data_IF_914825418003
#
_entry.id   IF_914825418003
#
_cell.length_a   1.000
_cell.length_b   1.000
_cell.length_c   1.000
_cell.angle_alpha   90.00
_cell.angle_beta   90.00
_cell.angle_gamma   90.00
#
_symmetry.space_group_name_H-M   'P 1'
#
loop_
_entity.id
_entity.type
_entity.pdbx_description
1 polymer ?
#
# COMPACT_ATOMS: atom_id res chain seq x y z
N UNK A 1 -4.08 -2.94 32.39
CA UNK A 1 -3.55 -2.92 30.90
C UNK A 1 -2.46 -1.89 31.44
N UNK A 2 -1.57 -1.92 30.45
CA UNK A 2 -0.26 -0.83 30.71
C UNK A 2 -0.10 0.45 30.06
N UNK A 3 -1.26 1.59 30.17
CA UNK A 3 -1.89 2.68 29.43
C UNK A 3 -0.59 3.39 29.10
N UNK A 4 0.89 3.49 29.92
CA UNK A 4 2.14 3.99 29.26
C UNK A 4 2.47 3.28 28.16
N UNK A 5 2.35 1.69 27.70
CA UNK A 5 2.95 1.85 26.40
C UNK A 5 1.84 2.02 25.37
N UNK A 6 0.41 1.57 25.46
CA UNK A 6 -0.33 1.89 24.58
C UNK A 6 -0.71 3.22 23.89
N UNK A 7 -0.12 4.10 24.64
CA UNK A 7 0.15 6.12 25.14
C UNK A 7 1.17 5.76 23.89
N UNK A 8 2.45 5.41 23.99
CA UNK A 8 3.77 5.62 23.39
C UNK A 8 3.58 4.56 22.11
N UNK A 9 2.50 3.46 21.78
CA UNK A 9 2.52 2.87 20.97
C UNK A 9 1.56 3.48 19.70
N UNK A 10 0.36 4.36 20.34
CA UNK A 10 -0.47 5.26 19.40
C UNK A 10 0.40 6.93 18.90
N UNK A 11 1.16 7.46 19.83
CA UNK A 11 1.86 8.14 19.47
C UNK A 11 3.01 7.99 18.69
N UNK A 12 3.99 6.94 18.09
CA UNK A 12 4.56 6.38 17.54
C UNK A 12 3.62 5.86 16.34
N UNK A 13 2.69 5.15 15.96
CA UNK A 13 2.12 4.74 14.64
C UNK A 13 1.45 6.47 14.22
N UNK A 14 0.97 7.32 15.09
CA UNK A 14 0.66 8.49 14.53
C UNK A 14 1.66 9.51 13.66
N UNK A 15 2.82 9.24 14.62
CA UNK A 15 4.32 10.01 13.85
C UNK A 15 4.81 9.70 12.48
N UNK A 16 4.50 7.78 12.28
CA UNK A 16 4.80 6.84 11.23
C UNK A 16 4.04 7.43 10.34
N UNK A 17 2.45 7.27 10.33
CA UNK A 17 1.55 7.71 10.12
C UNK A 17 1.81 9.05 8.96
N UNK A 18 2.45 10.36 9.33
CA UNK A 18 2.50 10.98 9.11
C UNK A 18 3.97 11.84 8.35
N UNK A 19 5.14 10.64 8.47
CA UNK A 19 5.93 10.37 7.60
C UNK A 19 5.40 9.76 6.89
N UNK A 20 5.15 8.38 6.46
CA UNK A 20 4.33 8.22 5.48
C UNK A 20 3.85 9.22 4.59
N UNK A 21 2.55 10.24 4.86
CA UNK A 21 1.86 11.09 4.51
C UNK A 21 2.61 12.29 3.76
N UNK A 22 3.68 12.69 4.53
CA UNK A 22 4.74 13.49 4.48
C UNK A 22 5.91 13.12 2.88
N UNK A 23 6.29 11.84 2.71
CA UNK A 23 6.88 10.85 1.99
C UNK A 23 5.97 10.72 0.62
N UNK A 24 4.76 10.31 0.80
CA UNK A 24 3.75 10.64 -0.75
C UNK A 24 3.14 11.82 -1.20
N UNK A 25 3.23 13.00 -0.31
CA UNK A 25 2.92 14.34 -1.07
C UNK A 25 4.68 14.57 -1.63
N UNK A 26 5.69 14.69 -0.55
CA UNK A 26 7.57 14.66 -1.12
C UNK A 26 7.67 13.69 -2.51
N UNK A 27 7.31 12.71 -2.26
CA UNK A 27 7.42 11.83 -4.01
C UNK A 27 6.68 12.66 -5.02
N UNK A 28 5.37 12.50 -4.79
CA UNK A 28 4.42 12.83 -5.91
C UNK A 28 4.88 14.38 -6.12
N UNK A 29 5.10 15.23 -5.56
CA UNK A 29 5.61 16.65 -5.81
C UNK A 29 7.20 16.63 -6.57
N UNK A 30 8.84 15.64 -6.35
CA UNK A 30 9.14 15.71 -6.26
C UNK A 30 9.28 14.93 -7.92
N UNK A 31 8.84 13.59 -7.95
CA UNK A 31 8.96 12.90 -9.19
C UNK A 31 7.91 13.56 -10.33
N UNK A 32 6.96 14.26 -10.06
CA UNK A 32 6.32 15.03 -11.11
C UNK A 32 7.07 16.30 -11.77
N UNK A 33 7.66 16.98 -10.85
CA UNK A 33 8.88 18.07 -11.37
C UNK A 33 10.05 17.49 -12.10
N UNK A 34 10.38 16.27 -11.33
CA UNK A 34 11.72 16.15 -11.75
C UNK A 34 11.82 15.44 -13.09
N UNK A 35 12.67 16.19 -14.30
CA UNK A 35 12.87 15.19 -15.50
C UNK A 35 13.99 14.53 -15.52
N UNK A 36 14.46 13.86 -14.38
CA UNK A 36 14.85 12.64 -14.64
C UNK A 36 14.42 11.47 -15.38
N UNK A 37 14.99 10.67 -15.79
CA UNK A 37 15.53 9.00 -15.92
C UNK A 37 14.35 8.36 -14.97
N UNK A 38 13.35 7.66 -16.08
CA UNK A 38 12.65 6.67 -15.26
C UNK A 38 13.04 5.15 -15.59
N UNK A 39 12.79 4.48 -14.70
CA UNK A 39 13.36 3.01 -15.34
C UNK A 39 12.50 2.29 -14.53
N UNK A 40 11.92 1.05 -15.36
CA UNK A 40 10.97 -0.17 -15.20
C UNK A 40 11.82 -1.59 -15.17
N UNK A 41 11.44 -1.80 -14.29
CA UNK A 41 11.97 -3.31 -14.36
C UNK A 41 10.90 -4.92 -14.77
N UNK A 42 11.39 -4.90 -16.00
CA UNK A 42 10.85 -6.72 -16.62
C UNK A 42 11.61 -7.69 -16.92
N UNK A 43 10.96 -9.17 -15.95
CA UNK A 43 11.11 -10.22 -15.87
C UNK A 43 11.53 -10.99 -17.62
N UNK A 44 11.02 -10.31 -18.39
CA UNK A 44 10.77 -11.10 -19.58
C UNK A 44 12.39 -11.36 -20.53
N UNK A 45 13.15 -10.72 -20.31
CA UNK A 45 14.57 -11.16 -20.86
C UNK A 45 15.41 -11.74 -19.57
N UNK A 46 15.16 -11.36 -18.53
CA UNK A 46 15.78 -11.93 -16.91
C UNK A 46 17.26 -13.26 -17.93
N UNK A 47 16.76 -14.43 -18.44
CA UNK A 47 17.77 -15.04 -19.03
C UNK A 47 18.37 -14.70 -20.62
N UNK A 48 18.11 -14.18 -21.09
CA UNK A 48 18.70 -13.36 -22.63
C UNK A 48 19.66 -12.91 -22.33
N UNK A 49 20.76 -13.64 -23.48
CA UNK A 49 21.84 -12.75 -23.36
C UNK A 49 21.81 -11.59 -24.73
N UNK A 50 21.32 -10.19 -24.56
CA UNK A 50 21.22 -9.77 -25.86
C UNK A 50 22.20 -8.40 -26.28
N UNK A 51 22.26 -8.88 -27.58
CA UNK A 51 22.65 -7.61 -28.25
C UNK A 51 22.13 -6.50 -28.14
N UNK A 52 23.02 -5.09 -28.20
CA UNK A 52 22.76 -3.75 -27.63
C UNK A 52 22.16 -3.25 -28.73
N UNK A 53 22.08 -3.60 -30.06
CA UNK A 53 21.33 -3.32 -31.10
C UNK A 53 19.89 -3.67 -31.42
N UNK A 54 19.45 -4.66 -30.96
CA UNK A 54 18.40 -5.45 -31.87
C UNK A 54 16.96 -5.56 -30.67
N UNK A 55 17.05 -4.89 -29.71
CA UNK A 55 15.89 -4.88 -28.90
C UNK A 55 14.84 -3.68 -29.33
N UNK A 56 13.73 -4.37 -29.71
CA UNK A 56 12.43 -3.76 -30.21
C UNK A 56 11.58 -3.00 -29.17
N UNK A 57 12.26 -1.62 -28.65
CA UNK A 57 12.01 -1.08 -27.61
C UNK A 57 11.49 0.18 -27.92
N UNK A 58 10.90 0.91 -27.34
CA UNK A 58 10.57 2.66 -28.01
C UNK A 58 11.46 3.17 -28.23
N UNK A 59 11.51 4.07 -28.53
CA UNK A 59 12.68 5.27 -28.97
C UNK A 59 13.11 6.17 -27.50
N UNK A 60 14.82 6.22 -27.48
CA UNK A 60 14.95 6.69 -26.55
C UNK A 60 14.71 5.90 -25.23
N UNK A 61 14.61 4.66 -25.27
CA UNK A 61 14.32 3.44 -23.88
C UNK A 61 16.11 2.87 -24.18
N UNK A 62 16.66 3.26 -23.33
CA UNK A 62 17.72 2.23 -23.00
C UNK A 62 17.50 0.97 -22.60
N UNK A 63 17.97 -0.56 -23.03
CA UNK A 63 18.03 -1.17 -22.31
C UNK A 63 19.62 -1.50 -21.82
N UNK A 64 19.86 -1.63 -20.57
CA UNK A 64 21.25 -2.37 -20.40
C UNK A 64 21.27 -3.70 -19.90
N UNK A 65 22.06 -4.39 -20.47
CA UNK A 65 22.80 -6.01 -20.53
C UNK A 65 22.28 -6.87 -19.23
N UNK A 66 21.89 -6.55 -17.88
CA UNK A 66 20.97 -7.50 -17.40
C UNK A 66 19.59 -7.27 -17.59
N UNK A 67 19.02 -6.97 -18.75
CA UNK A 67 18.40 -7.19 -19.65
C UNK A 67 16.87 -6.90 -18.61
N UNK A 68 16.66 -6.83 -17.31
CA UNK A 68 15.42 -6.67 -16.71
C UNK A 68 15.36 -5.09 -16.59
N UNK A 69 16.21 -4.19 -16.85
CA UNK A 69 15.81 -2.51 -16.82
C UNK A 69 15.45 -1.75 -17.81
N UNK A 70 14.43 -1.45 -17.99
CA UNK A 70 14.01 -0.41 -19.12
C UNK A 70 14.39 1.55 -18.68
N UNK A 71 15.67 2.15 -19.17
CA UNK A 71 15.48 3.44 -18.44
C UNK A 71 15.14 4.57 -19.93
N UNK A 72 14.06 5.03 -19.76
CA UNK A 72 14.25 6.78 -20.29
C UNK A 72 14.72 7.71 -19.70
N UNK A 73 15.33 8.24 -20.32
CA UNK A 73 16.06 9.86 -20.34
C UNK A 73 14.95 10.85 -20.38
N UNK A 74 13.78 10.91 -21.58
CA UNK A 74 12.61 11.84 -21.39
C UNK A 74 11.82 11.15 -21.12
N UNK A 75 11.04 10.85 -20.11
CA UNK A 75 9.56 10.23 -20.07
C UNK A 75 8.34 11.54 -20.08
N UNK A 76 7.56 10.41 -20.68
CA UNK A 76 6.12 11.36 -20.98
C UNK A 76 5.36 11.45 -20.19
N UNK A 77 4.70 12.34 -19.62
CA UNK A 77 3.77 13.10 -18.73
C UNK A 77 2.98 11.41 -18.31
N UNK A 78 2.94 10.61 -19.08
CA UNK A 78 1.95 9.27 -18.69
C UNK A 78 2.94 8.58 -18.20
N UNK A 79 3.73 8.44 -18.45
CA UNK A 79 4.82 7.34 -17.81
C UNK A 79 5.50 7.27 -16.43
N UNK A 80 5.40 9.08 -16.33
CA UNK A 80 5.83 9.59 -14.91
C UNK A 80 4.64 9.37 -13.86
N UNK A 81 3.06 9.22 -14.49
CA UNK A 81 2.43 8.90 -13.62
C UNK A 81 1.77 7.44 -13.23
N UNK A 82 2.49 6.63 -14.33
CA UNK A 82 2.62 5.06 -14.44
C UNK A 82 3.56 4.66 -13.09
N UNK A 83 4.68 5.52 -12.94
CA UNK A 83 5.97 5.07 -12.58
C UNK A 83 5.58 5.40 -11.01
N UNK A 84 5.31 6.79 -10.35
CA UNK A 84 4.26 7.48 -9.55
C UNK A 84 3.27 6.07 -8.95
N UNK A 85 2.56 5.98 -9.89
CA UNK A 85 1.81 4.27 -9.34
C UNK A 85 2.06 3.19 -9.14
N UNK A 86 2.95 3.40 -9.38
CA UNK A 86 4.66 1.59 -8.60
C UNK A 86 4.69 1.95 -7.11
N UNK A 87 4.65 3.09 -6.72
CA UNK A 87 5.16 3.93 -5.48
C UNK A 87 4.03 4.52 -4.03
N UNK A 88 3.80 5.19 -4.75
CA UNK A 88 2.57 6.02 -3.99
C UNK A 88 1.02 5.29 -3.56
N UNK A 89 0.58 4.05 -3.82
CA UNK A 89 -0.20 3.40 -3.63
C UNK A 89 -0.22 2.85 -2.25
N UNK A 90 1.37 2.12 -2.03
CA UNK A 90 1.94 1.46 -0.58
C UNK A 90 1.80 2.42 0.20
N UNK A 91 2.34 3.57 -0.24
CA UNK A 91 2.37 5.11 1.19
C UNK A 91 1.40 5.34 1.30
N UNK A 92 0.32 5.60 0.82
CA UNK A 92 -0.88 6.03 1.20
C UNK A 92 -1.95 5.04 1.73
N UNK A 93 -1.44 3.95 1.23
CA UNK A 93 -2.13 2.55 2.48
C UNK A 93 -1.67 2.47 3.24
N UNK A 94 -0.31 2.49 3.82
CA UNK A 94 0.39 2.34 5.06
C UNK A 94 -0.15 4.00 6.13
N UNK A 95 -0.42 4.73 5.54
CA UNK A 95 -0.39 6.14 5.77
C UNK A 95 -1.79 5.89 6.90
N UNK A 96 -3.22 5.61 5.65
CA UNK A 96 -4.11 5.70 6.00
C UNK A 96 -4.40 4.32 7.37
N UNK A 97 -3.67 3.10 6.89
CA UNK A 97 -3.69 1.82 8.15
C UNK A 97 -3.12 2.21 9.33
N UNK A 98 -2.21 3.13 9.56
CA UNK A 98 -1.51 3.89 10.76
C UNK A 98 -2.11 4.88 11.37
N UNK A 99 -3.16 5.58 10.55
CA UNK A 99 -3.95 6.73 11.30
C UNK A 99 -5.18 5.73 11.83
N UNK A 100 -5.92 4.82 11.17
CA UNK A 100 -6.86 4.36 11.46
C UNK A 100 -6.25 3.35 12.84
N UNK A 101 -5.03 2.91 12.57
CA UNK A 101 -4.73 2.02 14.05
C UNK A 101 -4.25 3.35 14.96
N UNK A 102 -4.06 4.12 15.08
CA UNK A 102 -3.75 5.19 16.16
C UNK A 102 -4.92 5.42 16.87
N UNK A 103 -5.92 6.11 16.19
CA UNK A 103 -7.16 5.79 16.27
C UNK A 103 -8.03 5.00 16.96
N UNK A 104 -7.86 4.17 16.38
CA UNK A 104 -8.32 2.98 17.40
C UNK A 104 -7.44 2.76 18.92
N UNK A 105 -6.16 2.67 19.01
CA UNK A 105 -5.71 2.84 20.27
C UNK A 105 -6.02 3.95 21.34
N UNK A 106 -6.13 5.58 20.69
CA UNK A 106 -6.79 6.52 21.16
C UNK A 106 -8.57 6.26 21.97
N UNK A 107 -8.93 5.69 20.92
CA UNK A 107 -10.36 5.36 21.71
C UNK A 107 -10.26 4.07 22.90
N UNK A 108 -9.46 3.52 22.48
CA UNK A 108 -9.12 2.33 24.02
C UNK A 108 -8.66 3.12 25.18
N UNK A 109 -7.74 4.01 24.79
CA UNK A 109 -7.12 4.72 26.18
C UNK A 109 -7.95 5.78 26.93
N UNK A 110 -8.89 5.98 25.76
CA UNK A 110 -10.02 7.10 26.79
C UNK A 110 -11.37 6.36 27.18
N UNK A 111 -11.95 5.38 26.41
CA UNK A 111 -13.02 4.51 27.00
C UNK A 111 -12.69 3.17 26.95
N UNK A 112 -11.75 2.73 26.84
CA UNK A 112 -11.09 1.23 27.54
C UNK A 112 -11.46 0.25 26.51
N UNK A 113 -11.15 -0.84 26.57
CA UNK A 113 -10.78 -2.15 25.04
C UNK A 113 -12.08 -2.42 24.99
N UNK A 114 -13.26 -2.73 25.84
CA UNK A 114 -14.33 -3.42 25.82
C UNK A 114 -15.52 -2.28 25.71
N UNK A 115 -15.77 -1.66 24.59
CA UNK A 115 -16.49 -0.74 24.13
C UNK A 115 -17.08 -1.24 22.48
N UNK A 116 -18.35 -0.41 22.13
CA UNK A 116 -18.49 -0.60 21.27
C UNK A 116 -17.79 0.22 19.79
N UNK A 117 -17.30 1.18 20.71
CA UNK A 117 -16.63 2.05 19.67
C UNK A 117 -15.43 1.27 19.33
N UNK A 118 -14.84 0.69 19.83
CA UNK A 118 -13.45 0.21 20.11
C UNK A 118 -13.58 -0.94 19.16
N UNK A 119 -14.57 -1.62 19.25
CA UNK A 119 -14.89 -3.11 18.34
C UNK A 119 -14.94 -2.54 16.61
N UNK A 120 -16.40 -1.38 16.81
CA UNK A 120 -16.71 -1.18 14.93
C UNK A 120 -15.42 -0.46 14.48
N UNK A 121 -13.97 0.34 15.53
CA UNK A 121 -12.90 0.35 14.68
C UNK A 121 -12.25 0.02 14.24
N UNK A 122 -12.11 -1.64 15.11
CA UNK A 122 -10.98 -2.55 14.67
C UNK A 122 -12.33 -2.87 13.27
N UNK A 123 -13.04 -3.16 13.67
CA UNK A 123 -13.73 -3.87 12.22
C UNK A 123 -13.19 -3.23 11.12
N UNK A 124 -13.67 -1.49 10.82
CA UNK A 124 -13.37 -1.29 9.83
C UNK A 124 -12.01 -1.06 9.56
N UNK A 125 -11.03 -0.47 10.59
CA UNK A 125 -9.44 -1.40 10.03
C UNK A 125 -9.59 -2.22 9.59
N UNK A 126 -9.85 -3.66 10.21
CA UNK A 126 -10.02 -4.96 9.46
C UNK A 126 -10.20 -4.97 7.78
N UNK A 127 -11.57 -4.36 8.03
CA UNK A 127 -11.85 -3.96 6.18
C UNK A 127 -11.23 -3.82 4.88
N UNK A 128 -10.90 -2.38 5.88
CA UNK A 128 -9.71 -1.17 5.10
C UNK A 128 -8.33 -1.93 4.95
N UNK A 129 -7.54 -2.88 5.89
CA UNK A 129 -6.93 -3.78 5.50
C UNK A 129 -7.18 -4.89 4.44
N UNK A 130 -7.95 -5.88 4.66
CA UNK A 130 -8.67 -7.01 3.82
C UNK A 130 -8.56 -6.38 2.67
N UNK A 131 -9.10 -5.31 1.86
CA UNK A 131 -9.67 -4.70 0.60
C UNK A 131 -8.80 -3.74 0.18
N UNK A 132 -8.19 -3.38 0.97
CA UNK A 132 -7.07 -1.95 0.70
C UNK A 132 -5.74 -2.44 0.14
N UNK A 133 -5.45 -3.93 0.64
CA UNK A 133 -3.85 -4.32 0.30
C UNK A 133 -3.99 -4.77 -1.31
N UNK A 134 -4.88 -6.04 -1.38
CA UNK A 134 -5.25 -5.71 -3.00
C UNK A 134 -5.90 -4.61 -3.59
N UNK A 135 -6.56 -3.66 -3.41
CA UNK A 135 -6.77 -2.83 -4.18
C UNK A 135 -5.41 -2.00 -4.62
N UNK A 136 -4.26 -1.70 -3.30
CA UNK A 136 -3.03 -0.76 -3.80
C UNK A 136 -2.16 -1.66 -4.85
N UNK A 137 -2.53 -3.18 -4.88
CA UNK A 137 -1.66 -4.15 -5.25
C UNK A 137 -1.97 -4.26 -6.77
N UNK A 138 -3.18 -4.13 -6.81
CA UNK A 138 -3.44 -3.83 -8.72
C UNK A 138 -3.48 -2.80 -9.13
N UNK A 139 -3.46 -1.40 -8.62
CA UNK A 139 -3.56 -0.37 -9.04
C UNK A 139 -1.69 0.13 -9.42
N UNK A 140 -0.99 -0.99 -8.24
CA UNK A 140 0.45 -0.58 -8.56
C UNK A 140 0.91 -2.01 -9.68
N UNK A 141 0.21 -2.89 -10.19
CA UNK A 141 0.39 -3.73 -11.27
C UNK A 141 0.33 -3.39 -11.91
N UNK A 142 -1.02 -2.83 -12.37
CA UNK A 142 -1.38 -1.93 -13.48
C UNK A 142 -0.90 -0.95 -14.17
N UNK A 143 -0.26 -0.02 -13.31
CA UNK A 143 0.83 1.01 -13.33
C UNK A 143 2.42 0.85 -14.14
N UNK A 144 2.82 -0.40 -13.36
CA UNK A 144 3.95 -1.22 -14.07
C UNK A 144 3.97 -1.59 -15.20
N UNK A 145 2.84 -2.46 -15.48
CA UNK A 145 2.31 -3.60 -17.02
C UNK A 145 1.77 -2.38 -17.96
N UNK A 146 1.35 -1.25 -17.57
CA UNK A 146 1.40 -0.12 -18.34
C UNK A 146 2.32 0.35 -18.95
N UNK A 147 3.54 1.32 -18.04
CA UNK A 147 4.77 1.61 -18.12
C UNK A 147 5.38 0.90 -19.06
N UNK A 148 5.49 -0.55 -18.81
CA UNK A 148 6.55 -1.72 -19.29
C UNK A 148 5.70 -1.94 -21.06
N UNK A 149 4.40 -1.77 -20.79
CA UNK A 149 3.59 -2.06 -22.23
C UNK A 149 4.11 -0.92 -23.30
N UNK A 150 4.27 0.49 -22.14
CA UNK A 150 4.53 1.94 -23.06
C UNK A 150 6.26 1.93 -23.52
N UNK A 151 7.13 1.07 -22.98
CA UNK A 151 8.16 1.00 -23.05
C UNK A 151 8.87 -0.26 -23.79
N UNK A 152 8.07 -0.99 -23.87
CA UNK A 152 8.50 -2.45 -24.90
C UNK A 152 6.94 -3.38 -25.13
N UNK A 153 6.80 -2.90 -26.14
CA UNK A 153 5.23 -3.13 -26.51
C UNK A 153 5.31 -4.77 -27.05
N UNK A 154 6.10 -5.44 -27.09
CA UNK A 154 6.28 -6.79 -27.56
C UNK A 154 6.55 -7.75 -26.44
N UNK A 155 6.54 -7.06 -24.97
CA UNK A 155 6.90 -8.14 -23.99
C UNK A 155 5.42 -8.24 -23.42
N UNK A 156 4.81 -7.63 -23.56
CA UNK A 156 2.95 -8.53 -23.38
C UNK A 156 2.67 -8.58 -21.36
N UNK A 157 3.04 -7.40 -20.80
CA UNK A 157 2.59 -7.68 -19.62
C UNK A 157 1.31 -7.53 -19.20
N UNK A 158 0.60 -8.61 -18.76
CA UNK A 158 -0.67 -8.81 -18.04
C UNK A 158 -0.59 -8.42 -16.65
N UNK A 159 -1.55 -7.63 -16.18
CA UNK A 159 -2.20 -7.22 -14.55
C UNK A 159 -1.50 -8.24 -13.10
N UNK A 160 -0.70 -8.04 -13.15
CA UNK A 160 -0.05 -8.60 -11.70
C UNK A 160 -0.77 -8.02 -10.68
N UNK A 161 -1.16 -9.25 -9.37
CA UNK A 161 -1.45 -8.81 -7.90
C UNK A 161 -0.16 -8.80 -7.31
N UNK A 162 0.72 -7.65 -7.45
CA UNK A 162 2.11 -7.82 -6.43
C UNK A 162 1.92 -7.38 -4.79
N UNK A 163 2.37 -8.00 -3.50
CA UNK A 163 1.91 -7.04 -2.53
C UNK A 163 1.90 -8.19 -1.66
N UNK A 164 2.07 -8.16 -0.14
CA UNK A 164 1.83 -8.86 0.68
C UNK A 164 0.60 -9.31 1.18
N UNK A 165 0.29 -10.35 0.29
CA UNK A 165 -1.26 -10.81 0.47
C UNK A 165 -1.38 -11.43 1.74
N UNK A 166 -0.43 -11.52 2.49
CA UNK A 166 -0.61 -12.12 4.04
C UNK A 166 -1.47 -10.93 4.79
N UNK A 167 -1.48 -9.85 4.29
CA UNK A 167 -2.29 -8.69 5.35
C UNK A 167 -3.82 -8.84 4.86
N UNK A 168 -4.02 -9.56 3.87
CA UNK A 168 -5.52 -10.08 4.11
C UNK A 168 -5.76 -10.87 5.26
N UNK A 169 -5.19 -11.67 5.62
CA UNK A 169 -5.47 -12.78 6.68
C UNK A 169 -5.92 -11.95 7.76
N UNK A 170 -4.86 -10.96 8.16
CA UNK A 170 -4.12 -9.87 9.14
C UNK A 170 -5.68 -9.04 9.25
N UNK A 171 -6.27 -8.75 7.99
CA UNK A 171 -6.91 -7.72 8.23
C UNK A 171 -8.49 -8.51 8.57
N UNK A 172 -8.99 -9.61 8.40
CA UNK A 172 -9.76 -10.61 8.12
C UNK A 172 -10.07 -10.83 9.57
N UNK A 173 -8.78 -11.31 10.14
CA UNK A 173 -8.50 -11.83 11.90
C UNK A 173 -9.18 -10.55 12.59
N UNK A 174 -8.64 -9.32 11.67
CA UNK A 174 -8.97 -7.79 12.95
C UNK A 174 -10.66 -7.98 12.45
N UNK A 175 -11.42 -8.07 11.29
CA UNK A 175 -12.81 -8.26 11.38
C UNK A 175 -13.79 -9.03 12.25
N UNK A 176 -12.91 -10.21 12.16
CA UNK A 176 -13.60 -11.50 13.60
C UNK A 176 -13.44 -11.00 14.89
N UNK A 177 -12.68 -10.24 15.15
CA UNK A 177 -12.27 -10.17 16.50
C UNK A 177 -13.20 -8.73 16.61
N UNK A 178 -12.95 -8.07 15.93
CA UNK A 178 -14.18 -6.43 16.48
C UNK A 178 -15.63 -6.98 16.32
N UNK A 179 -15.77 -8.31 15.60
CA UNK A 179 -17.36 -8.85 15.65
C UNK A 179 -17.42 -9.45 17.16
N UNK A 180 -16.78 -10.72 17.49
CA UNK A 180 -16.88 -10.82 18.81
C UNK A 180 -16.64 -10.25 19.90
N UNK A 181 -16.02 -8.84 19.87
CA UNK A 181 -15.40 -7.70 20.83
C UNK A 181 -17.17 -6.92 20.69
N UNK A 182 -17.65 -7.02 20.00
CA UNK A 182 -19.13 -6.27 19.66
C UNK A 182 -19.92 -6.91 20.27
N UNK A 183 -20.04 -8.42 20.33
CA UNK A 183 -20.97 -9.97 20.49
C UNK A 183 -20.50 -9.59 22.28
N UNK A 184 -19.34 -9.60 23.09
CA UNK A 184 -19.14 -9.65 24.00
C UNK A 184 -19.60 -8.38 24.92
N UNK A 185 -19.77 -7.11 24.22
CA UNK A 185 -20.32 -5.90 24.71
C UNK A 185 -21.78 -5.99 24.91
N UNK A 186 -22.52 -6.47 23.54
CA UNK A 186 -23.46 -6.54 24.17
C UNK A 186 -24.09 -7.53 25.26
N UNK A 187 -23.69 -8.93 25.39
CA UNK A 187 -23.55 -9.72 26.18
C UNK A 187 -23.66 -8.78 27.83
N UNK A 188 -22.39 -7.89 28.10
CA UNK A 188 -22.47 -7.82 29.44
C UNK A 188 -23.68 -6.67 29.14
N UNK A 189 -23.79 -5.61 28.26
CA UNK A 189 -24.85 -4.95 28.54
C UNK A 189 -26.46 -5.53 28.87
N UNK A 190 -26.57 -6.76 28.74
CA UNK A 190 -27.85 -7.55 28.67
C UNK A 190 -28.06 -8.36 30.10
N UNK A 191 -26.80 -8.52 30.53
CA UNK A 191 -26.51 -8.99 31.57
C UNK A 191 -26.75 -7.96 33.29
N UNK A 192 -25.85 -6.67 32.66
CA UNK A 192 -26.01 -5.22 33.63
C UNK A 192 -27.83 -4.65 33.64
N UNK A 193 -28.36 -4.83 32.82
CA UNK A 193 -29.52 -4.48 32.42
C UNK A 193 -30.60 -5.41 33.32
N UNK A 194 -30.62 -6.57 33.36
CA UNK A 194 -31.35 -7.49 34.46
C UNK A 194 -31.83 -7.64 35.58
N UNK A 195 -30.59 -6.58 36.55
CA UNK A 195 -30.04 -6.87 38.22
C UNK A 195 -30.95 -5.15 37.96
#
# INVERSE_FOLDING_TARGET
MNTRLTKVLASITFALAMICGLAFVGKGVIRMLDDGAICARTGFWANASLAPDSLPVAEGVKASSSATRLCQDAPSVGQRAADLGGELPWLLFACLALLLFSRLLDTVLLKGPFTDAVSQRLTVLGWFVTAGTPLAGLVVGWSHSWLVDSMAPVVGSGPTVTGPQVLILAGLAAVIMGKIMREGVRMREDLEGTI
#
